data_IF_845172215070
#
_entry.id   IF_845172215070
#
_cell.length_a   1.000
_cell.length_b   1.000
_cell.length_c   1.000
_cell.angle_alpha   90.00
_cell.angle_beta   90.00
_cell.angle_gamma   90.00
#
_symmetry.space_group_name_H-M   'P 1'
#
loop_
_entity.id
_entity.type
_entity.pdbx_description
1 polymer ?
#
# COMPACT_ATOMS: atom_id res chain seq x y z
N UNK A 1 37.55 1.80 3.63
CA UNK A 1 36.73 2.91 3.43
C UNK A 1 35.76 1.74 2.48
N UNK A 2 34.39 0.88 3.73
CA UNK A 2 33.59 0.32 3.21
C UNK A 2 32.33 0.85 2.96
N UNK A 3 32.00 0.89 1.40
CA UNK A 3 30.65 1.56 1.06
C UNK A 3 29.43 0.52 1.16
N UNK A 4 29.06 0.94 2.09
CA UNK A 4 27.15 0.34 2.70
C UNK A 4 26.33 -0.13 1.09
N UNK A 5 25.60 -1.42 1.46
CA UNK A 5 24.98 -1.35 -0.15
C UNK A 5 23.35 -0.30 0.12
N UNK A 6 22.82 -0.28 -1.41
CA UNK A 6 21.54 0.53 -1.14
C UNK A 6 20.66 -0.10 -1.13
N UNK A 7 19.19 0.19 -0.75
CA UNK A 7 18.25 -0.42 -0.70
C UNK A 7 17.73 -1.27 -1.95
N UNK A 8 18.21 -0.57 -3.09
CA UNK A 8 17.95 -1.82 -4.33
C UNK A 8 18.34 -2.98 -4.67
N UNK A 9 19.66 -3.25 -3.65
CA UNK A 9 20.31 -5.10 -3.78
C UNK A 9 19.76 -5.63 -3.04
N UNK A 10 18.31 -5.53 -2.09
CA UNK A 10 18.16 -6.52 -1.39
C UNK A 10 16.77 -7.32 -2.38
N UNK A 11 16.14 -6.33 -3.65
CA UNK A 11 15.34 -7.22 -4.31
C UNK A 11 15.77 -7.88 -5.14
N UNK A 12 17.09 -7.89 -5.31
CA UNK A 12 17.41 -8.97 -6.58
C UNK A 12 17.45 -10.77 -6.59
N UNK A 13 17.19 -10.94 -5.31
CA UNK A 13 17.38 -12.13 -4.76
C UNK A 13 16.56 -13.25 -4.51
N UNK A 14 15.53 -12.67 -5.02
CA UNK A 14 13.82 -13.50 -4.45
C UNK A 14 13.19 -13.63 -6.11
N UNK A 15 13.79 -13.63 -7.39
CA UNK A 15 13.26 -13.52 -8.27
C UNK A 15 13.71 -14.67 -9.41
N UNK A 16 14.08 -15.84 -8.74
CA UNK A 16 14.61 -17.07 -9.28
C UNK A 16 14.13 -18.27 -8.31
N UNK A 17 12.64 -18.79 -8.78
CA UNK A 17 12.33 -19.81 -9.01
C UNK A 17 10.67 -20.16 -8.42
N UNK A 18 10.17 -19.70 -9.48
CA UNK A 18 8.89 -21.13 -9.66
C UNK A 18 9.08 -20.95 -11.70
N UNK A 19 9.01 -21.45 -12.53
CA UNK A 19 8.12 -21.36 -13.46
C UNK A 19 7.62 -22.74 -13.69
N UNK A 20 6.07 -21.95 -13.69
CA UNK A 20 4.77 -23.32 -14.00
C UNK A 20 3.96 -22.69 -14.96
N UNK A 21 4.25 -23.61 -16.31
CA UNK A 21 3.41 -22.99 -17.34
C UNK A 21 1.82 -23.38 -17.08
N UNK A 22 1.37 -21.80 -17.99
CA UNK A 22 0.20 -21.90 -18.32
C UNK A 22 -0.25 -20.87 -19.01
N UNK A 23 0.42 -20.05 -20.47
CA UNK A 23 -0.02 -18.91 -21.29
C UNK A 23 -0.78 -19.65 -21.73
N UNK A 24 -1.99 -19.21 -21.34
CA UNK A 24 -3.74 -19.29 -21.92
C UNK A 24 -3.69 -17.96 -21.66
N UNK A 25 -3.46 -17.31 -22.83
CA UNK A 25 -4.08 -15.63 -23.00
C UNK A 25 -5.71 -15.92 -23.29
N UNK A 26 -6.43 -15.30 -22.04
CA UNK A 26 -7.63 -14.85 -22.07
C UNK A 26 -7.88 -13.41 -22.25
N UNK A 27 -7.85 -13.29 -23.78
CA UNK A 27 -8.43 -11.68 -24.00
C UNK A 27 -9.39 -11.73 -23.33
N UNK A 28 -9.34 -11.15 -22.26
CA UNK A 28 -10.74 -11.14 -21.50
C UNK A 28 -11.02 -9.44 -20.85
N UNK A 29 -11.98 -8.91 -21.49
CA UNK A 29 -11.67 -7.32 -20.98
C UNK A 29 -11.82 -7.31 -19.76
N UNK A 30 -10.46 -6.83 -18.82
CA UNK A 30 -10.72 -6.86 -17.38
C UNK A 30 -11.98 -5.75 -16.84
N UNK A 31 -12.98 -6.03 -16.44
CA UNK A 31 -13.41 -5.26 -16.04
C UNK A 31 -12.01 -4.60 -14.59
N UNK A 32 -11.76 -2.92 -14.77
CA UNK A 32 -10.68 -2.53 -13.51
C UNK A 32 -11.60 -2.38 -12.22
N UNK A 33 -12.36 -3.56 -11.69
CA UNK A 33 -12.66 -3.53 -10.35
C UNK A 33 -11.59 -3.29 -9.31
N UNK A 34 -11.42 -1.90 -9.12
CA UNK A 34 -10.65 -1.31 -7.56
C UNK A 34 -12.01 -1.63 -6.52
N UNK A 35 -11.09 -1.82 -5.67
CA UNK A 35 -11.98 -1.72 -4.45
C UNK A 35 -12.50 -0.12 -4.11
N UNK A 36 -13.93 0.05 -3.70
CA UNK A 36 -14.12 1.39 -3.66
C UNK A 36 -13.54 1.54 -2.25
N UNK A 37 -13.23 2.98 -2.12
CA UNK A 37 -12.22 3.01 -0.43
C UNK A 37 -13.36 3.39 0.01
N UNK A 38 -13.35 3.20 2.12
CA UNK A 38 -14.35 3.43 2.44
C UNK A 38 -14.01 4.54 3.44
N UNK A 39 -14.44 5.05 3.12
CA UNK A 39 -14.36 6.60 4.12
C UNK A 39 -14.47 6.55 5.51
N UNK A 40 -13.36 6.70 6.26
CA UNK A 40 -13.19 6.98 7.82
C UNK A 40 -13.35 8.25 8.49
N UNK A 41 -14.59 8.96 8.76
CA UNK A 41 -14.62 10.10 9.15
C UNK A 41 -15.05 10.61 10.54
N UNK A 42 -15.21 9.09 11.39
CA UNK A 42 -15.90 9.17 12.78
C UNK A 42 -14.94 8.14 13.74
N UNK A 43 -15.26 9.40 14.68
CA UNK A 43 -14.52 8.11 16.15
C UNK A 43 -14.64 6.42 15.69
N UNK A 44 -15.97 6.32 15.79
CA UNK A 44 -16.69 4.81 15.77
C UNK A 44 -16.05 4.25 14.50
N UNK A 45 -16.30 4.85 13.28
CA UNK A 45 -16.03 3.66 12.35
C UNK A 45 -13.95 3.68 12.47
N UNK A 46 -13.40 4.61 12.64
CA UNK A 46 -11.78 4.67 13.09
C UNK A 46 -11.72 3.92 14.33
N UNK A 47 -12.35 2.96 15.24
CA UNK A 47 -12.05 2.23 16.13
C UNK A 47 -12.24 1.00 15.19
N UNK A 48 -13.55 0.71 14.45
CA UNK A 48 -14.06 -0.57 13.47
C UNK A 48 -12.82 -1.11 12.83
N UNK A 49 -12.23 0.18 12.21
CA UNK A 49 -11.37 -0.07 11.29
C UNK A 49 -10.04 -0.66 12.09
N UNK A 50 -9.44 0.36 12.79
CA UNK A 50 -8.40 0.07 13.63
C UNK A 50 -8.51 -2.12 14.16
N UNK A 51 -9.84 -2.20 14.64
CA UNK A 51 -9.91 -3.52 14.80
C UNK A 51 -9.66 -4.54 13.99
N UNK A 52 -10.11 -4.12 13.00
CA UNK A 52 -9.96 -4.62 11.70
C UNK A 52 -8.33 -5.01 11.25
N UNK A 53 -7.68 -4.06 10.98
CA UNK A 53 -6.57 -3.40 10.85
C UNK A 53 -5.20 -4.47 11.79
N UNK A 54 -5.98 -4.55 12.62
CA UNK A 54 -4.69 -5.35 14.07
C UNK A 54 -4.74 -6.98 13.60
N UNK A 55 -5.80 -7.62 13.10
CA UNK A 55 -6.00 -8.76 11.88
C UNK A 55 -4.63 -9.27 10.85
N UNK A 56 -4.02 -7.83 10.81
CA UNK A 56 -2.94 -8.25 9.09
C UNK A 56 -1.84 -7.85 9.71
N UNK A 57 -1.17 -8.85 8.72
CA UNK A 57 0.34 -8.88 9.47
C UNK A 57 1.27 -7.92 8.72
N UNK A 58 0.80 -7.30 7.64
CA UNK A 58 1.26 -6.13 6.88
C UNK A 58 0.01 -5.19 6.61
N UNK A 59 0.45 -3.92 6.27
CA UNK A 59 -0.52 -2.56 5.99
C UNK A 59 0.48 -1.67 5.01
N UNK A 60 -0.34 -0.97 3.89
CA UNK A 60 0.64 -0.43 3.25
C UNK A 60 -0.02 1.48 3.99
N UNK A 61 0.60 2.06 4.14
CA UNK A 61 0.16 3.57 4.62
C UNK A 61 0.97 4.61 3.98
N UNK A 62 -0.05 5.63 3.57
CA UNK A 62 0.46 6.81 3.01
C UNK A 62 -0.80 8.05 3.59
N UNK A 63 0.04 9.44 3.27
CA UNK A 63 -0.69 10.11 3.74
C UNK A 63 -0.38 11.50 2.86
N UNK A 64 -1.72 12.50 2.75
CA UNK A 64 -1.64 13.21 1.87
C UNK A 64 -1.39 14.63 2.77
N UNK A 65 -0.92 15.59 2.62
CA UNK A 65 -0.16 16.95 3.44
C UNK A 65 -0.75 18.07 2.34
N UNK A 66 -1.01 19.34 3.51
CA UNK A 66 -1.30 20.62 2.87
C UNK A 66 -0.12 21.25 3.67
N UNK A 67 1.01 21.92 2.52
CA UNK A 67 2.45 22.55 2.82
C UNK A 67 1.91 24.11 2.61
N UNK A 68 0.96 24.51 1.63
CA UNK A 68 0.72 25.61 1.04
C UNK A 68 0.45 27.14 1.72
N UNK A 69 -0.03 26.82 3.05
CA UNK A 69 0.27 28.14 4.00
C UNK A 69 0.35 27.63 5.42
N UNK A 70 1.28 26.59 5.43
CA UNK A 70 1.21 26.44 7.04
C UNK A 70 2.98 25.70 6.99
N UNK A 71 3.40 26.72 8.17
CA UNK A 71 5.15 26.76 8.35
C UNK A 71 5.49 25.47 8.73
N UNK A 72 4.46 24.53 9.28
CA UNK A 72 4.76 22.90 9.68
C UNK A 72 3.41 22.40 8.48
N UNK A 73 3.82 21.14 7.78
CA UNK A 73 3.32 20.70 6.97
C UNK A 73 1.90 20.04 8.15
N UNK A 74 0.58 20.52 7.52
CA UNK A 74 -0.65 19.27 8.17
C UNK A 74 -0.74 17.92 7.17
N UNK A 75 -0.92 17.06 8.11
CA UNK A 75 -1.41 15.70 7.73
C UNK A 75 -3.07 16.70 7.13
N UNK A 76 -3.91 16.02 5.94
CA UNK A 76 -5.43 16.34 6.12
C UNK A 76 -5.58 14.55 5.17
N UNK A 77 -4.55 13.67 5.09
CA UNK A 77 -5.97 12.62 5.27
C UNK A 77 -4.89 11.23 4.85
N UNK A 78 -4.76 10.50 5.57
CA UNK A 78 -3.86 8.91 5.98
C UNK A 78 -4.62 7.81 4.75
N UNK A 79 -4.31 7.39 4.22
CA UNK A 79 -4.70 6.59 3.02
C UNK A 79 -3.94 5.03 3.87
N UNK A 80 -5.07 3.94 3.96
CA UNK A 80 -4.81 2.73 4.19
C UNK A 80 -5.17 1.49 3.38
N UNK A 81 -3.83 0.71 3.20
CA UNK A 81 -4.69 -0.92 2.46
C UNK A 81 -3.85 -1.96 2.84
N UNK A 82 -4.95 -3.29 3.00
CA UNK A 82 -4.06 -4.22 3.96
C UNK A 82 -4.37 -5.36 3.53
#
# INVERSE_FOLDING_TARGET
MRRTPSWYDFFSLVAHLSASASCIAYVGMTVNTKPTPLLVYTPKTLRQMIAQLRTRARIALDTESNSLYSYQGRVCLIQISA
#
